data_IF_283880050015
#
_entry.id   IF_283880050015
#
_cell.length_a   1.000
_cell.length_b   1.000
_cell.length_c   1.000
_cell.angle_alpha   90.00
_cell.angle_beta   90.00
_cell.angle_gamma   90.00
#
_symmetry.space_group_name_H-M   'P 1'
#
loop_
_entity.id
_entity.type
_entity.pdbx_description
1 polymer ?
#
# COMPACT_ATOMS: atom_id res chain seq x y z
N UNK A 1 7.06 -54.29 20.99
CA UNK A 1 8.25 -53.91 21.61
C UNK A 1 7.76 -52.04 21.88
N UNK A 2 7.64 -51.97 23.07
CA UNK A 2 7.38 -50.71 23.61
C UNK A 2 8.51 -50.33 24.68
N UNK A 3 8.71 -49.46 25.10
CA UNK A 3 9.60 -48.91 26.04
C UNK A 3 8.99 -48.48 26.79
N UNK A 4 9.66 -48.99 28.25
CA UNK A 4 9.48 -48.67 29.59
C UNK A 4 8.76 -47.51 30.47
N UNK A 5 8.05 -47.68 31.31
CA UNK A 5 7.71 -46.33 32.16
C UNK A 5 8.94 -46.13 32.73
N UNK A 6 10.64 -46.66 32.80
CA UNK A 6 12.06 -45.80 33.63
C UNK A 6 12.18 -44.89 33.03
N UNK A 7 12.25 -44.48 31.86
CA UNK A 7 12.90 -43.34 30.65
C UNK A 7 12.18 -42.42 31.23
N UNK A 8 11.07 -41.93 30.92
CA UNK A 8 10.41 -40.75 31.35
C UNK A 8 10.57 -40.53 32.90
N UNK A 9 11.42 -41.01 33.69
CA UNK A 9 11.99 -40.32 34.82
C UNK A 9 13.19 -39.51 34.87
N UNK A 10 14.11 -39.55 33.92
CA UNK A 10 15.30 -38.81 33.74
C UNK A 10 15.30 -37.40 33.05
N UNK A 11 13.97 -36.64 32.10
CA UNK A 11 13.93 -35.86 31.86
C UNK A 11 13.11 -35.10 32.68
N UNK A 12 12.48 -35.19 33.92
CA UNK A 12 11.72 -34.73 34.64
C UNK A 12 12.44 -33.47 35.63
N UNK A 13 13.82 -33.94 35.75
CA UNK A 13 14.86 -33.58 36.59
C UNK A 13 15.91 -32.14 36.82
N UNK A 14 15.78 -31.85 35.51
CA UNK A 14 16.90 -30.96 35.21
C UNK A 14 16.14 -29.38 34.61
N UNK A 15 15.24 -29.03 35.10
CA UNK A 15 14.51 -27.61 34.84
C UNK A 15 13.93 -27.20 36.23
N UNK A 16 15.01 -26.99 37.32
CA UNK A 16 14.88 -26.12 38.73
C UNK A 16 16.29 -25.98 38.75
N UNK A 17 16.89 -24.50 38.78
CA UNK A 17 18.01 -23.47 39.24
C UNK A 17 18.81 -23.81 37.71
N UNK A 18 18.67 -22.04 37.82
CA UNK A 18 19.90 -21.12 36.56
C UNK A 18 18.99 -19.92 35.81
N UNK A 19 19.44 -18.86 36.12
CA UNK A 19 19.28 -17.63 36.93
C UNK A 19 18.10 -16.24 35.99
N UNK A 20 17.51 -15.83 36.01
CA UNK A 20 16.90 -14.75 35.58
C UNK A 20 17.87 -13.55 35.72
N UNK A 21 18.11 -12.81 34.41
CA UNK A 21 18.90 -11.80 33.63
C UNK A 21 19.84 -12.54 32.73
N UNK A 22 20.29 -11.70 31.58
CA UNK A 22 20.92 -12.54 30.47
C UNK A 22 20.49 -12.72 29.21
N UNK A 23 19.73 -12.51 28.49
CA UNK A 23 20.42 -12.55 26.82
C UNK A 23 20.29 -14.10 26.69
N UNK A 24 19.51 -14.16 25.27
CA UNK A 24 19.40 -14.78 24.10
C UNK A 24 18.87 -16.54 24.46
N UNK A 25 17.39 -16.74 23.62
CA UNK A 25 16.82 -17.74 22.70
C UNK A 25 16.17 -18.57 23.67
N UNK A 26 14.77 -19.06 23.29
CA UNK A 26 14.28 -20.12 23.66
C UNK A 26 12.76 -20.10 22.52
N UNK A 27 12.96 -20.28 21.67
CA UNK A 27 11.75 -20.79 20.35
C UNK A 27 10.91 -22.08 20.85
N UNK A 28 9.98 -22.05 22.00
CA UNK A 28 8.62 -22.77 21.55
C UNK A 28 7.75 -22.34 22.26
N UNK A 29 6.67 -22.02 21.20
CA UNK A 29 5.18 -22.10 20.90
C UNK A 29 4.07 -22.32 21.49
N UNK A 30 3.32 -21.01 22.08
CA UNK A 30 1.96 -20.84 21.99
C UNK A 30 1.11 -19.52 21.93
N UNK A 31 1.13 -19.38 20.61
CA UNK A 31 -0.04 -18.71 20.16
C UNK A 31 -0.21 -17.01 20.34
N UNK A 32 0.82 -16.38 20.72
CA UNK A 32 0.61 -15.26 21.19
C UNK A 32 1.39 -13.76 20.22
N UNK A 33 0.85 -13.49 19.69
CA UNK A 33 1.15 -12.59 18.47
C UNK A 33 2.12 -13.02 17.43
N UNK A 34 1.89 -13.70 17.19
CA UNK A 34 1.81 -14.29 15.49
C UNK A 34 0.88 -12.90 14.44
N UNK A 35 1.16 -11.94 15.31
CA UNK A 35 0.87 -10.83 14.28
C UNK A 35 1.87 -11.51 13.00
N UNK A 36 1.32 -12.00 12.15
CA UNK A 36 1.46 -11.93 10.69
C UNK A 36 1.57 -10.49 10.44
N UNK A 37 2.41 -9.24 10.26
CA UNK A 37 2.32 -8.36 10.44
C UNK A 37 2.51 -8.57 8.91
N UNK A 38 1.27 -8.41 8.32
CA UNK A 38 1.46 -8.41 6.31
C UNK A 38 2.50 -7.17 6.63
N UNK A 39 3.15 -7.24 5.53
CA UNK A 39 4.16 -5.93 4.99
C UNK A 39 3.25 -5.42 4.55
N UNK A 40 2.79 -4.28 4.81
CA UNK A 40 2.27 -3.25 4.50
C UNK A 40 2.92 -2.46 3.72
N UNK A 41 2.85 -3.02 2.44
CA UNK A 41 3.77 -2.02 1.59
C UNK A 41 2.78 -1.01 0.82
N UNK A 42 3.41 0.31 1.06
CA UNK A 42 2.78 1.12 0.76
C UNK A 42 3.35 2.17 -0.61
N UNK A 43 2.65 2.68 -1.68
CA UNK A 43 3.11 2.90 -2.67
C UNK A 43 3.10 4.32 -3.14
N UNK A 44 3.60 5.57 -3.18
CA UNK A 44 3.16 6.81 -3.50
C UNK A 44 3.52 7.19 -5.12
N UNK A 45 2.66 7.48 -5.72
CA UNK A 45 3.12 8.01 -7.41
C UNK A 45 2.58 9.44 -6.88
N UNK A 46 4.02 10.19 -7.12
CA UNK A 46 4.54 11.16 -6.83
C UNK A 46 5.58 11.72 -7.70
N UNK A 47 4.35 13.14 -7.87
CA UNK A 47 5.23 14.36 -8.91
C UNK A 47 6.32 15.25 -8.51
N UNK A 48 6.98 15.69 -8.58
CA UNK A 48 8.13 17.02 -7.29
C UNK A 48 7.67 17.62 -7.56
N UNK A 49 6.88 18.32 -8.77
CA UNK A 49 6.44 19.85 -9.08
C UNK A 49 5.24 20.09 -8.71
N UNK A 50 4.18 18.87 -8.42
CA UNK A 50 2.92 19.46 -7.35
C UNK A 50 2.98 19.64 -6.14
N UNK A 51 3.12 20.74 -5.42
CA UNK A 51 3.21 20.55 -3.83
C UNK A 51 1.77 20.03 -2.92
N UNK A 52 0.90 19.51 -3.37
CA UNK A 52 -0.08 18.85 -2.78
C UNK A 52 0.71 17.01 -2.99
N UNK A 53 1.56 16.82 -3.74
CA UNK A 53 2.13 15.54 -3.60
C UNK A 53 3.13 15.52 -3.02
N UNK A 54 4.02 16.82 -2.89
CA UNK A 54 5.14 16.61 -1.74
C UNK A 54 4.39 17.14 0.02
N UNK A 55 3.20 17.33 -0.23
CA UNK A 55 2.28 17.73 1.25
C UNK A 55 2.07 16.00 1.68
N UNK A 56 1.59 14.82 0.69
CA UNK A 56 1.15 13.78 0.60
C UNK A 56 2.76 12.87 1.25
N UNK A 57 3.70 13.29 0.70
CA UNK A 57 5.44 12.20 1.17
C UNK A 57 5.88 12.89 2.54
N UNK A 58 5.82 14.41 2.67
CA UNK A 58 6.39 14.40 3.86
C UNK A 58 4.91 14.32 5.30
N UNK A 59 3.69 14.00 4.99
CA UNK A 59 2.76 13.49 5.78
C UNK A 59 3.17 12.07 6.27
N UNK A 60 3.68 11.06 5.27
CA UNK A 60 4.02 9.63 5.21
C UNK A 60 5.54 9.63 6.25
N UNK A 61 6.01 10.65 5.43
CA UNK A 61 7.32 10.82 6.66
C UNK A 61 7.04 11.16 8.02
N UNK A 62 6.42 12.12 7.89
CA UNK A 62 5.63 12.52 9.20
C UNK A 62 5.22 11.41 10.24
N UNK A 63 4.67 10.37 9.49
CA UNK A 63 4.13 9.13 10.58
C UNK A 63 5.30 8.01 10.40
N UNK A 64 6.80 7.90 9.58
CA UNK A 64 7.26 6.70 9.66
C UNK A 64 7.22 5.44 8.88
N UNK A 65 6.09 5.46 8.07
CA UNK A 65 5.98 4.92 7.09
C UNK A 65 6.93 4.70 5.89
N UNK A 66 7.20 3.63 5.91
CA UNK A 66 8.32 3.10 4.52
C UNK A 66 6.86 2.84 3.33
N UNK A 67 7.74 3.63 2.51
CA UNK A 67 6.84 4.18 1.36
C UNK A 67 7.84 3.45 -0.40
N UNK A 68 6.96 3.26 -1.15
CA UNK A 68 8.12 3.09 -2.20
C UNK A 68 7.14 4.42 -3.22
N UNK A 69 8.67 5.38 -3.56
CA UNK A 69 7.90 6.09 -4.63
C UNK A 69 8.13 6.14 -6.57
N UNK A 70 6.63 6.01 -6.74
CA UNK A 70 6.43 5.59 -8.24
C UNK A 70 6.33 6.75 -8.89
N UNK A 71 7.20 7.31 -9.98
CA UNK A 71 7.43 9.05 -10.60
C UNK A 71 6.57 8.26 -11.41
N UNK A 72 5.55 9.09 -12.10
CA UNK A 72 4.16 9.26 -12.91
C UNK A 72 5.26 9.28 -14.68
N UNK A 73 6.03 10.24 -14.43
CA UNK A 73 7.12 10.73 -15.64
C UNK A 73 8.26 10.36 -16.24
N UNK A 74 8.53 9.29 -15.53
CA UNK A 74 9.49 8.24 -15.58
C UNK A 74 8.73 6.63 -16.03
N UNK A 75 8.01 6.55 -15.09
CA UNK A 75 7.59 5.07 -15.47
C UNK A 75 5.99 5.53 -15.67
N UNK A 76 5.22 5.46 -16.76
CA UNK A 76 3.83 5.43 -17.40
C UNK A 76 3.44 3.88 -16.92
N UNK A 77 2.28 3.93 -16.23
CA UNK A 77 1.09 2.90 -15.91
C UNK A 77 1.02 1.91 -16.90
N UNK A 78 1.07 0.82 -16.94
CA UNK A 78 -0.12 0.35 -18.10
C UNK A 78 -1.73 0.13 -18.00
N UNK A 79 -2.18 -0.16 -18.76
CA UNK A 79 -3.22 -0.42 -18.44
C UNK A 79 -4.19 -1.06 -17.95
N UNK A 80 -3.57 -2.21 -17.51
CA UNK A 80 -3.48 -2.98 -16.38
C UNK A 80 -3.41 -2.63 -15.04
N UNK A 81 -2.37 -1.71 -14.60
CA UNK A 81 -2.16 -1.12 -13.89
C UNK A 81 -3.11 -0.30 -13.20
N UNK A 82 -3.53 0.95 -14.27
CA UNK A 82 -4.68 2.07 -14.07
C UNK A 82 -5.60 0.96 -13.87
N UNK A 83 -6.01 0.25 -14.62
CA UNK A 83 -7.42 -1.13 -13.87
C UNK A 83 -7.43 -1.42 -12.88
N UNK A 84 -6.43 -1.61 -12.23
CA UNK A 84 -5.93 -1.92 -10.53
C UNK A 84 -6.19 -1.20 -9.96
N UNK A 85 -5.39 0.35 -10.06
CA UNK A 85 -5.46 1.22 -9.15
C UNK A 85 -6.99 1.75 -9.07
N UNK A 86 -7.75 2.04 -10.18
CA UNK A 86 -9.20 2.26 -10.45
C UNK A 86 -10.23 1.32 -9.46
N UNK A 87 -10.04 0.31 -9.74
CA UNK A 87 -10.36 -0.93 -8.82
C UNK A 87 -10.26 -0.99 -7.16
N UNK A 88 -8.75 -0.82 -6.56
CA UNK A 88 -8.30 -0.02 -5.74
C UNK A 88 -8.94 1.13 -4.47
N UNK A 89 -9.24 2.02 -6.02
CA UNK A 89 -9.95 3.79 -5.19
C UNK A 89 -11.67 2.98 -5.06
N UNK A 90 -11.98 2.10 -5.55
CA UNK A 90 -13.53 2.20 -5.84
C UNK A 90 -14.01 3.02 -6.28
N UNK A 91 -13.59 3.70 -7.35
CA UNK A 91 -13.76 4.79 -8.24
C UNK A 91 -14.85 4.70 -9.39
N UNK A 92 -15.30 5.11 -10.01
CA UNK A 92 -15.40 5.38 -11.47
C UNK A 92 -14.07 5.37 -12.09
N UNK A 93 -13.45 5.20 -13.68
CA UNK A 93 -12.39 5.84 -14.34
C UNK A 93 -12.53 7.36 -14.79
N UNK A 94 -13.48 7.96 -14.51
CA UNK A 94 -13.83 9.40 -15.43
C UNK A 94 -13.75 10.24 -13.97
N UNK A 95 -13.67 9.74 -12.65
CA UNK A 95 -13.42 10.48 -11.47
C UNK A 95 -11.83 10.72 -11.12
N UNK A 96 -11.38 9.89 -11.63
CA UNK A 96 -9.45 9.72 -11.63
C UNK A 96 -9.34 10.83 -12.53
N UNK A 97 -9.57 11.20 -13.42
CA UNK A 97 -9.39 12.29 -14.60
C UNK A 97 -9.11 13.99 -13.87
N UNK A 98 -8.19 14.27 -14.27
CA UNK A 98 -7.58 15.89 -14.17
C UNK A 98 -8.37 16.24 -15.14
N UNK A 99 -9.77 16.94 -14.38
CA UNK A 99 -10.67 17.81 -15.65
C UNK A 99 -9.58 19.48 -15.49
N UNK A 100 -8.76 19.79 -14.77
CA UNK A 100 -8.06 21.06 -15.19
C UNK A 100 -6.71 20.79 -15.83
N UNK A 101 -6.16 19.75 -16.55
CA UNK A 101 -5.33 19.71 -17.57
C UNK A 101 -5.88 20.15 -18.86
N UNK A 102 -4.48 21.30 -19.58
CA UNK A 102 -4.95 21.26 -21.20
C UNK A 102 -5.95 20.65 -21.52
N UNK A 103 -4.63 19.31 -21.62
CA UNK A 103 -5.03 17.92 -22.76
C UNK A 103 -6.59 17.92 -22.49
N UNK A 104 -7.22 17.24 -21.20
CA UNK A 104 -8.61 17.22 -20.97
C UNK A 104 -9.67 18.23 -22.03
N UNK A 105 -9.63 19.36 -22.15
CA UNK A 105 -10.07 20.24 -23.00
C UNK A 105 -9.52 20.26 -24.47
N UNK A 106 -8.58 20.18 -24.72
CA UNK A 106 -7.80 19.71 -26.20
C UNK A 106 -9.16 18.68 -26.73
N UNK A 107 -8.89 17.54 -25.57
CA UNK A 107 -9.57 16.28 -26.66
C UNK A 107 -10.87 15.96 -26.10
N UNK A 108 -11.95 17.27 -25.42
CA UNK A 108 -12.74 17.54 -25.16
C UNK A 108 -13.56 16.48 -24.73
N UNK A 109 -13.30 15.53 -23.84
CA UNK A 109 -13.45 14.97 -23.22
C UNK A 109 -14.66 14.81 -21.94
N UNK A 110 -14.93 16.26 -21.92
CA UNK A 110 -16.22 16.22 -20.85
C UNK A 110 -17.37 16.59 -21.85
N UNK A 111 -17.50 15.94 -22.88
CA UNK A 111 -18.48 16.22 -23.84
C UNK A 111 -18.72 14.84 -24.73
N UNK A 112 -17.77 13.85 -23.93
CA UNK A 112 -17.86 12.63 -24.68
C UNK A 112 -18.50 11.23 -23.25
N UNK A 113 -19.50 10.60 -24.00
CA UNK A 113 -19.71 9.33 -22.79
C UNK A 113 -18.67 8.42 -23.78
N UNK A 114 -17.55 8.81 -22.58
CA UNK A 114 -16.51 7.48 -22.78
C UNK A 114 -16.75 6.24 -21.59
N UNK A 115 -17.05 4.85 -22.05
CA UNK A 115 -16.87 3.22 -21.41
C UNK A 115 -15.55 3.67 -20.84
N UNK A 116 -15.80 2.94 -19.60
CA UNK A 116 -14.38 2.66 -18.19
C UNK A 116 -13.48 2.13 -19.24
N UNK A 117 -13.54 0.92 -20.24
CA UNK A 117 -11.79 0.95 -20.84
C UNK A 117 -11.94 1.91 -21.23
N UNK A 118 -12.18 2.53 -22.27
CA UNK A 118 -12.29 3.73 -23.30
C UNK A 118 -11.22 4.97 -22.73
N UNK A 119 -11.79 5.21 -20.88
CA UNK A 119 -10.84 5.76 -20.22
C UNK A 119 -9.55 4.96 -19.76
N UNK A 120 -9.70 3.95 -19.57
CA UNK A 120 -8.13 3.25 -19.34
C UNK A 120 -7.29 3.31 -20.16
N UNK A 121 -7.88 3.12 -21.51
CA UNK A 121 -6.68 3.40 -22.52
C UNK A 121 -6.41 5.30 -23.05
N UNK A 122 -6.97 5.78 -22.42
CA UNK A 122 -6.49 7.53 -22.60
C UNK A 122 -5.77 7.75 -21.42
N UNK A 123 -5.68 7.16 -20.32
CA UNK A 123 -4.99 7.27 -19.43
C UNK A 123 -3.52 6.36 -19.75
N UNK A 124 -3.77 5.49 -20.31
CA UNK A 124 -2.09 4.94 -20.19
C UNK A 124 -2.06 5.51 -21.71
N UNK A 125 -2.12 5.84 -23.02
CA UNK A 125 -1.83 6.57 -23.73
C UNK A 125 -1.58 8.19 -23.15
N UNK A 126 -1.53 8.88 -21.92
CA UNK A 126 -1.71 10.35 -21.89
C UNK A 126 -1.76 10.52 -19.62
N UNK A 127 -0.44 9.49 -19.60
CA UNK A 127 -0.54 9.76 -17.94
C UNK A 127 -0.70 10.74 -17.32
N UNK A 128 -0.46 12.34 -18.16
CA UNK A 128 -0.48 13.30 -17.34
C UNK A 128 -1.98 13.46 -16.98
N UNK A 129 -2.90 13.25 -17.48
CA UNK A 129 -4.52 13.13 -16.91
C UNK A 129 -4.72 12.53 -15.84
N UNK A 130 -4.17 11.61 -15.33
CA UNK A 130 -4.24 11.05 -14.09
C UNK A 130 -3.94 11.84 -12.63
N UNK A 131 -5.28 11.92 -11.90
CA UNK A 131 -5.29 13.23 -10.59
C UNK A 131 -3.85 12.66 -9.66
N UNK A 132 -3.01 13.47 -9.06
CA UNK A 132 -2.20 12.99 -8.31
C UNK A 132 -1.96 14.22 -7.18
N UNK A 133 -1.60 13.28 -6.17
CA UNK A 133 -0.94 11.72 -5.62
C UNK A 133 -1.96 11.03 -5.65
N UNK A 134 -1.55 9.75 -5.40
CA UNK A 134 -2.25 8.54 -5.55
C UNK A 134 -0.76 7.80 -4.68
N UNK A 135 -2.05 7.61 -3.32
CA UNK A 135 -1.18 6.49 -2.28
C UNK A 135 -2.01 5.34 -2.10
N UNK A 136 -1.15 4.16 -2.40
CA UNK A 136 -1.88 2.82 -2.47
C UNK A 136 -0.84 2.49 -1.75
N UNK A 137 -2.31 1.79 0.31
CA UNK A 137 -1.63 0.91 1.16
C UNK A 137 -2.38 -0.03 1.56
N UNK A 138 -1.62 -0.94 1.85
CA UNK A 138 -2.20 -2.41 2.23
C UNK A 138 -3.34 -2.67 0.98
N UNK A 139 -3.34 -2.89 -0.14
CA UNK A 139 -4.30 -3.38 -1.06
C UNK A 139 -5.40 -2.11 -1.39
N UNK A 140 -5.62 -1.32 -0.46
CA UNK A 140 -6.74 0.40 -1.23
C UNK A 140 -5.38 1.40 -1.27
N UNK A 141 -6.38 2.20 -2.42
CA UNK A 141 -5.65 3.45 -2.62
C UNK A 141 -6.45 4.30 -2.83
N UNK A 142 -5.74 5.77 -2.20
CA UNK A 142 -6.97 7.10 -2.25
C UNK A 142 -5.87 7.93 -2.66
N UNK A 143 -6.63 9.03 -2.94
CA UNK A 143 -6.46 10.48 -4.07
C UNK A 143 -6.02 11.62 -2.82
N UNK A 144 -4.65 12.01 -2.84
CA UNK A 144 -4.83 12.98 -1.66
C UNK A 144 -4.75 14.35 -1.77
N UNK A 145 -6.51 14.62 -2.45
CA UNK A 145 -7.06 15.62 -2.88
C UNK A 145 -8.56 15.37 -1.98
N UNK A 146 -9.01 15.46 -0.94
CA UNK A 146 -8.10 15.97 0.00
C UNK A 146 -7.02 15.21 0.51
N UNK A 147 -5.68 15.37 1.81
CA UNK A 147 -5.16 14.66 2.36
C UNK A 147 -5.67 13.73 3.30
N UNK A 148 -6.66 13.84 3.90
CA UNK A 148 -7.75 13.13 4.53
C UNK A 148 -8.00 11.66 4.35
N UNK A 149 -7.99 11.94 2.54
CA UNK A 149 -8.23 10.68 1.85
C UNK A 149 -7.40 9.54 2.28
N UNK A 150 -6.47 10.56 2.15
CA UNK A 150 -4.40 9.41 2.81
C UNK A 150 -5.06 8.48 4.04
N UNK A 151 -5.42 9.44 4.99
CA UNK A 151 -5.29 9.13 6.33
C UNK A 151 -6.33 8.04 6.55
N UNK A 152 -7.77 7.83 5.93
CA UNK A 152 -8.49 6.98 6.02
C UNK A 152 -7.74 5.87 5.44
N UNK A 153 -6.65 5.77 4.68
CA UNK A 153 -6.65 4.02 4.18
C UNK A 153 -5.09 3.64 5.21
N UNK A 154 -4.62 4.62 5.78
CA UNK A 154 -3.37 4.32 7.24
C UNK A 154 -3.94 3.62 8.00
N UNK A 155 -5.29 4.21 8.60
CA UNK A 155 -5.29 3.55 10.00
C UNK A 155 -6.47 2.53 9.91
N UNK A 156 -6.73 1.90 8.76
CA UNK A 156 -7.33 0.82 8.25
C UNK A 156 -6.54 -0.52 7.94
#
# INVERSE_FOLDING_TARGET
MGLNALELKIIMVTISYIPRDSVLLVQRNAITTLRCRREIMTTVFHNPRCSKSRAAVEFLESRGIDFDVVKYSETPPSKKEIAKIVKMLGIKPVQLVRKGEKLFKELKLGDQELSDFQWIEIFAANPTLIERPIVVHGGRAAIGRPLENIVEILDK
#
